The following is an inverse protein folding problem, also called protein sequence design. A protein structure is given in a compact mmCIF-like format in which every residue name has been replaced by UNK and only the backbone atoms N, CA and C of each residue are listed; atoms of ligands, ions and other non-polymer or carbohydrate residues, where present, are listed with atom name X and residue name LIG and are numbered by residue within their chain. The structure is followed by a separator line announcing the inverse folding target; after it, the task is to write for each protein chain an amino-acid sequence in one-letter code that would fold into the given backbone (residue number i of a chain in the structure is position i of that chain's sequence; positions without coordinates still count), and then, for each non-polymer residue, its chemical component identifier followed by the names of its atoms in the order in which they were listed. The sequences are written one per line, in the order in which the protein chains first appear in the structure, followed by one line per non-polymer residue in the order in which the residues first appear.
data_IF_819653358674
#
_entry.id   IF_819653358674
#
_cell.length_a   1.000
_cell.length_b   1.000
_cell.length_c   1.000
_cell.angle_alpha   90.00
_cell.angle_beta   90.00
_cell.angle_gamma   90.00
#
_symmetry.space_group_name_H-M   'P 1'
#
loop_
_entity.id
_entity.type
_entity.pdbx_description
1 polymer ?
#
# COMPACT_ATOMS: atom_id res chain seq x y z
N UNK A 1 -26.92 -41.67 -40.63
CA UNK A 1 -25.28 -41.42 -40.69
C UNK A 1 -25.32 -41.72 -39.21
N UNK A 2 -24.68 -41.80 -38.41
CA UNK A 2 -24.00 -41.76 -37.28
C UNK A 2 -22.78 -41.00 -36.98
N UNK A 3 -23.17 -39.59 -36.35
CA UNK A 3 -22.25 -38.85 -36.09
C UNK A 3 -21.11 -39.36 -34.98
N UNK A 4 -20.00 -40.12 -34.55
CA UNK A 4 -19.60 -40.37 -33.39
C UNK A 4 -18.44 -39.03 -33.10
N UNK A 5 -18.87 -38.27 -31.63
CA UNK A 5 -18.00 -37.53 -31.59
C UNK A 5 -16.38 -37.60 -31.67
N UNK A 6 -16.28 -36.23 -32.37
CA UNK A 6 -14.39 -36.72 -32.40
C UNK A 6 -13.80 -36.50 -31.04
N UNK A 7 -13.55 -37.43 -30.17
CA UNK A 7 -12.54 -37.66 -29.13
C UNK A 7 -11.70 -36.76 -28.44
N UNK A 8 -11.20 -35.92 -29.45
CA UNK A 8 -10.47 -34.52 -29.44
C UNK A 8 -10.71 -33.53 -29.43
N UNK A 9 -12.29 -33.52 -29.23
CA UNK A 9 -13.14 -31.90 -29.53
C UNK A 9 -13.46 -31.71 -28.04
N UNK A 10 -13.92 -32.92 -27.56
CA UNK A 10 -14.33 -32.75 -26.20
C UNK A 10 -13.25 -32.23 -25.40
N UNK A 11 -11.86 -33.11 -25.15
CA UNK A 11 -10.69 -32.80 -24.87
C UNK A 11 -9.99 -31.66 -24.96
N UNK A 12 -10.24 -30.24 -26.30
CA UNK A 12 -9.90 -29.14 -26.28
C UNK A 12 -10.94 -28.28 -25.64
N UNK A 13 -12.02 -28.76 -25.52
CA UNK A 13 -13.13 -28.05 -24.86
C UNK A 13 -12.68 -27.88 -23.49
N UNK A 14 -12.32 -29.25 -22.68
CA UNK A 14 -12.35 -28.89 -21.16
C UNK A 14 -10.93 -28.13 -21.01
N UNK A 15 -9.66 -28.30 -22.18
CA UNK A 15 -8.59 -27.71 -22.21
C UNK A 15 -8.98 -25.82 -21.72
N UNK A 16 -9.54 -25.66 -22.32
CA UNK A 16 -10.31 -24.34 -22.83
C UNK A 16 -11.04 -24.05 -21.77
N UNK A 17 -12.14 -25.02 -20.78
CA UNK A 17 -12.55 -24.75 -19.78
C UNK A 17 -11.65 -24.84 -18.18
N UNK A 18 -10.22 -25.47 -18.10
CA UNK A 18 -10.05 -25.36 -16.99
C UNK A 18 -8.70 -23.98 -17.32
N UNK A 19 -8.28 -23.50 -17.99
CA UNK A 19 -7.57 -22.32 -18.33
C UNK A 19 -8.88 -21.16 -18.13
N UNK A 20 -9.57 -21.08 -18.19
CA UNK A 20 -10.57 -20.06 -17.93
C UNK A 20 -11.12 -19.98 -16.38
N UNK A 21 -11.13 -21.46 -15.88
CA UNK A 21 -11.13 -21.54 -14.23
C UNK A 21 -9.82 -20.96 -13.72
N UNK A 22 -9.17 -22.00 -14.19
CA UNK A 22 -7.50 -20.85 -13.91
C UNK A 22 -7.48 -19.57 -13.44
N UNK A 23 -7.97 -18.98 -14.67
CA UNK A 23 -8.21 -17.33 -15.05
C UNK A 23 -8.91 -16.89 -14.20
N UNK A 24 -10.04 -17.36 -13.75
CA UNK A 24 -10.79 -17.15 -12.40
C UNK A 24 -10.85 -17.10 -11.16
N UNK A 25 -10.14 -18.37 -10.92
CA UNK A 25 -9.58 -18.83 -9.39
C UNK A 25 -8.50 -17.63 -9.10
N UNK A 26 -7.42 -17.39 -10.41
CA UNK A 26 -6.29 -16.45 -10.04
C UNK A 26 -6.88 -14.69 -9.88
N UNK A 27 -8.15 -14.46 -10.41
CA UNK A 27 -8.96 -13.20 -10.22
C UNK A 27 -9.40 -12.84 -8.79
N UNK A 28 -10.10 -13.83 -8.13
CA UNK A 28 -10.57 -14.16 -7.20
C UNK A 28 -9.21 -14.38 -6.07
N UNK A 29 -8.67 -14.79 -5.85
CA UNK A 29 -7.42 -14.61 -5.47
C UNK A 29 -7.03 -13.34 -5.03
N UNK A 30 -6.63 -12.68 -6.31
CA UNK A 30 -6.16 -11.35 -6.41
C UNK A 30 -7.29 -10.19 -5.78
N UNK A 31 -8.50 -10.50 -6.07
CA UNK A 31 -9.62 -9.95 -5.20
C UNK A 31 -9.53 -9.46 -3.67
N UNK A 32 -9.72 -11.01 -3.41
CA UNK A 32 -9.38 -11.43 -1.70
C UNK A 32 -7.97 -10.78 -1.38
N UNK A 33 -7.19 -11.01 -1.76
CA UNK A 33 -6.45 -9.69 -1.69
C UNK A 33 -6.25 -8.64 -1.43
N UNK A 34 -6.54 -8.06 -2.14
CA UNK A 34 -6.94 -6.52 -2.69
C UNK A 34 -7.72 -6.08 -1.39
N UNK A 35 -8.86 -7.33 -0.78
CA UNK A 35 -9.92 -6.90 -0.19
C UNK A 35 -9.37 -6.20 1.32
N UNK A 36 -8.35 -7.96 1.73
CA UNK A 36 -7.16 -7.78 2.90
C UNK A 36 -6.31 -6.20 2.94
N UNK A 37 -6.20 -6.01 1.60
CA UNK A 37 -4.83 -4.93 1.85
C UNK A 37 -6.11 -3.95 2.05
N UNK A 38 -6.68 -3.66 1.84
CA UNK A 38 -8.10 -2.34 1.92
C UNK A 38 -8.38 -2.35 3.37
N UNK A 39 -8.46 -3.28 4.10
CA UNK A 39 -8.98 -3.51 5.45
C UNK A 39 -8.06 -3.25 6.48
N UNK A 40 -7.07 -3.44 6.28
CA UNK A 40 -5.79 -3.32 6.48
C UNK A 40 -5.54 -1.46 6.57
N UNK A 41 -5.49 -1.47 5.30
CA UNK A 41 -5.17 0.49 5.54
C UNK A 41 -6.50 1.55 6.03
N UNK A 42 -7.64 0.44 5.93
CA UNK A 42 -8.23 1.38 6.62
C UNK A 42 -8.30 1.55 8.37
N UNK A 43 -7.93 0.17 8.82
CA UNK A 43 -7.81 -0.07 10.26
C UNK A 43 -6.25 0.93 10.76
N UNK A 44 -5.54 1.38 10.19
CA UNK A 44 -4.30 2.01 10.02
C UNK A 44 -4.51 3.36 9.83
N UNK A 45 -5.72 3.93 9.26
CA UNK A 45 -6.13 5.26 9.14
C UNK A 45 -6.74 5.79 10.51
N UNK A 46 -7.79 4.42 10.98
CA UNK A 46 -8.98 5.30 12.23
C UNK A 46 -7.73 5.06 13.00
N UNK A 47 -6.68 4.22 13.37
CA UNK A 47 -5.74 4.72 14.19
C UNK A 47 -4.93 6.24 13.98
N UNK A 48 -4.28 6.15 13.39
CA UNK A 48 -3.56 7.68 12.55
C UNK A 48 -4.62 8.55 12.57
N UNK A 49 -6.28 8.90 12.67
CA UNK A 49 -7.37 9.87 13.12
C UNK A 49 -6.90 9.50 14.77
N UNK A 50 -6.88 8.75 15.22
CA UNK A 50 -7.60 8.42 16.76
C UNK A 50 -5.93 9.64 17.31
N UNK A 51 -4.59 8.86 16.62
CA UNK A 51 -3.55 9.80 17.47
C UNK A 51 -2.94 10.97 16.99
N UNK A 52 -3.98 11.46 15.93
CA UNK A 52 -4.65 12.88 15.41
C UNK A 52 -5.12 13.85 16.88
N UNK A 53 -6.26 13.17 17.11
CA UNK A 53 -7.25 13.60 17.80
C UNK A 53 -6.57 13.65 19.07
N UNK A 54 -5.50 12.37 20.14
CA UNK A 54 -4.79 12.57 21.33
C UNK A 54 -3.94 13.39 21.15
N UNK A 55 -2.94 13.67 20.07
CA UNK A 55 -1.96 14.86 19.71
C UNK A 55 -2.80 16.45 20.27
N UNK A 56 -3.87 16.58 19.50
CA UNK A 56 -4.40 17.79 19.54
C UNK A 56 -5.22 17.84 20.62
N UNK A 57 -5.48 16.84 21.53
CA UNK A 57 -6.02 17.43 23.07
C UNK A 57 -4.86 17.65 24.02
N UNK A 58 -3.73 16.95 23.62
CA UNK A 58 -2.41 17.37 24.20
C UNK A 58 -1.80 18.87 24.34
N UNK A 59 -2.00 18.59 22.65
CA UNK A 59 -1.37 19.94 22.66
C UNK A 59 -2.35 21.25 22.92
N UNK A 60 -3.74 21.28 23.06
CA UNK A 60 -4.47 21.93 23.21
C UNK A 60 -4.73 22.55 25.32
N UNK A 61 -4.27 20.96 25.93
CA UNK A 61 -3.83 21.15 27.36
C UNK A 61 -2.43 21.68 27.76
N UNK A 62 -1.85 21.40 26.97
CA UNK A 62 -0.47 22.22 27.09
C UNK A 62 -0.15 23.63 26.95
N UNK A 63 -0.97 24.28 25.87
CA UNK A 63 -1.17 25.44 25.82
C UNK A 63 -1.90 26.61 26.34
N UNK A 64 -3.22 25.34 27.29
CA UNK A 64 -4.00 26.03 28.32
C UNK A 64 -2.81 26.15 29.74
N UNK A 65 -2.40 24.94 29.79
CA UNK A 65 -0.79 25.21 30.94
C UNK A 65 -0.22 25.85 30.75
N UNK A 66 0.45 26.59 29.56
CA UNK A 66 1.04 27.52 29.21
C UNK A 66 0.74 29.27 29.67
N UNK A 67 -0.43 29.07 28.87
CA UNK A 67 -1.40 30.69 29.12
C UNK A 67 -1.76 31.09 30.59
N UNK A 68 -2.36 29.67 31.54
CA UNK A 68 -2.24 30.37 33.12
C UNK A 68 -0.90 30.36 33.37
N UNK A 69 0.30 30.33 33.45
CA UNK A 69 1.46 29.76 33.45
C UNK A 69 2.51 31.31 33.11
N UNK A 70 2.02 31.93 32.36
CA UNK A 70 2.14 33.05 31.22
C UNK A 70 1.13 34.09 30.91
N UNK A 71 1.28 34.91 32.12
CA UNK A 71 -0.30 36.15 31.80
C UNK A 71 -0.10 37.47 31.09
N UNK A 72 1.31 37.22 29.91
CA UNK A 72 1.01 38.02 29.03
C UNK A 72 1.25 37.42 27.40
N UNK A 73 1.10 36.24 27.48
CA UNK A 73 0.78 35.44 25.91
C UNK A 73 -0.38 35.88 25.38
N UNK A 74 -0.02 36.85 24.05
CA UNK A 74 -1.08 36.72 23.09
C UNK A 74 -1.95 35.67 22.89
N UNK A 75 -3.70 35.71 22.70
CA UNK A 75 -4.21 34.35 22.82
C UNK A 75 -3.91 33.07 21.48
N UNK A 76 -3.13 32.34 21.64
CA UNK A 76 -3.67 31.87 20.47
C UNK A 76 -5.05 31.31 19.77
N UNK A 77 -5.16 32.07 18.96
CA UNK A 77 -6.42 31.05 17.83
C UNK A 77 -5.49 30.02 17.69
N UNK A 78 -6.90 29.44 17.62
CA UNK A 78 -6.96 27.30 17.94
C UNK A 78 -6.66 27.22 16.38
N UNK A 79 -6.03 25.74 16.57
CA UNK A 79 -5.24 25.64 14.97
C UNK A 79 -6.21 26.07 13.91
N UNK A 80 -5.75 26.95 13.26
CA UNK A 80 -6.70 27.17 11.60
C UNK A 80 -6.55 25.42 11.41
N UNK A 81 -8.04 25.10 11.15
CA UNK A 81 -8.23 24.14 10.20
C UNK A 81 -7.68 24.47 8.81
N UNK A 82 -6.67 23.19 8.69
CA UNK A 82 -6.28 23.56 7.48
C UNK A 82 -7.75 23.14 6.53
N UNK A 83 -8.18 23.90 5.53
CA UNK A 83 -8.56 24.27 4.36
C UNK A 83 -7.99 22.89 3.85
N UNK A 84 -8.52 21.89 3.92
CA UNK A 84 -7.59 20.76 2.64
C UNK A 84 -8.02 21.14 1.52
N UNK A 85 -7.91 21.99 0.59
CA UNK A 85 -8.48 22.32 -1.10
C UNK A 85 -9.04 21.03 -1.33
N UNK A 86 -10.44 21.30 -1.25
CA UNK A 86 -11.74 20.17 -2.12
C UNK A 86 -10.78 19.77 -3.07
N UNK A 87 -10.86 18.24 -3.13
CA UNK A 87 -10.00 17.20 -3.93
C UNK A 87 -10.39 17.89 -5.83
N UNK A 88 -9.11 17.79 -6.02
CA UNK A 88 -9.49 18.42 -7.69
C UNK A 88 -9.85 16.78 -8.06
N UNK A 89 -10.78 16.98 -8.50
CA UNK A 89 -11.43 16.02 -9.60
C UNK A 89 -10.24 16.30 -10.63
N UNK A 90 -9.52 15.38 -10.84
CA UNK A 90 -8.93 14.54 -12.20
C UNK A 90 -7.39 14.78 -12.56
N UNK A 91 -6.79 13.90 -11.67
CA UNK A 91 -5.37 13.92 -12.27
C UNK A 91 -5.44 12.44 -12.08
N UNK A 92 -5.33 12.19 -13.87
CA UNK A 92 -5.05 10.95 -13.92
C UNK A 92 -3.40 10.33 -13.54
N UNK A 93 -3.79 8.65 -12.84
CA UNK A 93 -2.59 8.49 -12.46
C UNK A 93 -1.84 8.32 -13.72
N UNK A 94 -0.35 8.38 -13.53
CA UNK A 94 0.69 8.02 -14.67
C UNK A 94 0.57 6.60 -14.41
N UNK A 95 1.24 5.88 -15.78
CA UNK A 95 0.76 4.33 -16.19
C UNK A 95 2.48 4.08 -15.24
N UNK A 96 2.30 2.78 -14.89
CA UNK A 96 3.62 1.80 -14.38
C UNK A 96 4.82 1.78 -15.36
N UNK A 97 5.50 2.73 -15.01
CA UNK A 97 7.13 2.40 -16.04
C UNK A 97 7.50 1.19 -16.04
N UNK A 98 7.47 -0.18 -16.60
CA UNK A 98 8.18 -1.10 -16.96
C UNK A 98 9.89 -0.51 -16.31
N UNK A 99 10.59 -1.80 -15.35
CA UNK A 99 11.83 -1.74 -15.19
C UNK A 99 12.31 -2.66 -16.01
N UNK A 100 13.47 -1.65 -17.15
CA UNK A 100 14.12 -2.20 -17.96
C UNK A 100 15.38 -2.86 -17.43
N UNK A 101 15.70 -4.06 -17.66
CA UNK A 101 16.74 -4.73 -16.69
C UNK A 101 18.39 -4.25 -16.64
N UNK A 102 18.73 -4.29 -15.56
CA UNK A 102 20.42 -3.87 -15.38
C UNK A 102 21.46 -4.61 -16.27
N UNK A 103 22.46 -4.10 -16.79
CA UNK A 103 23.59 -4.54 -17.16
C UNK A 103 24.38 -5.30 -16.35
N UNK A 104 25.14 -6.08 -16.55
CA UNK A 104 26.21 -6.61 -15.25
C UNK A 104 27.27 -5.32 -15.45
N UNK A 105 27.55 -5.01 -14.14
CA UNK A 105 28.80 -4.63 -13.38
C UNK A 105 29.78 -5.47 -13.34
N UNK A 106 30.74 -5.96 -14.33
CA UNK A 106 31.82 -6.90 -14.04
C UNK A 106 32.94 -5.14 -13.17
N UNK A 107 33.63 -4.90 -12.50
CA UNK A 107 34.86 -4.92 -12.25
C UNK A 107 35.42 -5.00 -11.04
N UNK A 108 36.71 -5.63 -10.85
CA UNK A 108 37.48 -6.14 -9.53
C UNK A 108 37.72 -5.61 -8.59
N UNK A 109 37.80 -6.05 -7.38
CA UNK A 109 37.97 -5.86 -5.90
C UNK A 109 38.52 -6.80 -5.05
N UNK A 110 39.93 -7.48 -5.17
CA UNK A 110 40.28 -8.37 -3.76
C UNK A 110 41.35 -7.03 -3.88
N UNK A 111 42.25 -6.96 -2.08
CA UNK A 111 41.68 -8.38 -1.63
C UNK A 111 41.86 -7.94 -0.04
N UNK A 112 42.15 -8.80 0.86
CA UNK A 112 42.49 -8.92 2.77
C UNK A 112 41.14 -9.01 3.66
N UNK A 113 41.50 -10.29 4.03
CA UNK A 113 42.08 -10.79 5.38
C UNK A 113 41.05 -10.28 6.64
N UNK A 114 40.46 -11.39 7.01
CA UNK A 114 40.24 -11.56 8.50
C UNK A 114 38.92 -12.59 9.09
N UNK A 115 39.00 -14.15 9.13
CA UNK A 115 37.57 -14.06 10.04
C UNK A 115 38.89 -14.17 11.56
N UNK A 116 38.28 -13.18 12.78
CA UNK A 116 38.61 -13.80 14.33
C UNK A 116 37.11 -13.89 14.63
N UNK A 117 36.62 -14.73 15.09
CA UNK A 117 35.82 -14.87 16.12
C UNK A 117 35.89 -16.48 16.75
N UNK A 118 35.95 -15.86 18.23
CA UNK A 118 36.49 -16.78 19.28
C UNK A 118 35.30 -17.53 19.95
N UNK A 119 35.24 -18.25 20.81
CA UNK A 119 34.41 -19.42 22.25
C UNK A 119 33.79 -20.07 21.08
#
# INVERSE_FOLDING_TARGET
MTTNPQPGRTSALDELRAVYHEQLTRLAAERDAARRQARRAQAQADVARADLASLKSRVGELLNAAARHLPDLPPVEGPDTPELPAAQEGRALPAPADPDPEPPSETGGTPGDRPARAA
#
